data_IF_711417805822
#
_entry.id   IF_711417805822
#
_cell.length_a   1.000
_cell.length_b   1.000
_cell.length_c   1.000
_cell.angle_alpha   90.00
_cell.angle_beta   90.00
_cell.angle_gamma   90.00
#
_symmetry.space_group_name_H-M   'P 1'
#
loop_
_entity.id
_entity.type
_entity.pdbx_description
1 polymer ?
#
# COMPACT_ATOMS: atom_id res chain seq x y z
N UNK A 1 37.05 7.91 30.21
CA UNK A 1 35.71 7.98 30.93
C UNK A 1 35.30 9.46 29.92
N UNK A 2 34.12 9.02 28.50
CA UNK A 2 33.89 9.58 27.24
C UNK A 2 32.80 10.47 28.06
N UNK A 3 32.77 11.68 27.68
CA UNK A 3 31.62 13.01 28.07
C UNK A 3 30.45 11.81 27.23
N UNK A 4 29.07 12.25 27.66
CA UNK A 4 28.19 11.81 27.14
C UNK A 4 27.86 13.21 26.72
N UNK A 5 27.44 12.24 24.97
CA UNK A 5 27.32 13.06 23.86
C UNK A 5 25.72 14.29 24.43
N UNK A 6 25.86 15.08 24.13
CA UNK A 6 24.57 15.92 23.96
C UNK A 6 23.97 15.91 22.83
N UNK A 7 22.62 15.17 23.69
CA UNK A 7 21.59 15.20 22.43
C UNK A 7 20.97 16.66 21.75
N UNK A 8 21.18 16.85 21.02
CA UNK A 8 21.08 18.10 20.34
C UNK A 8 19.52 18.16 20.61
N UNK A 9 19.17 19.32 21.07
CA UNK A 9 17.44 19.68 20.97
C UNK A 9 16.84 19.56 20.12
N UNK A 10 15.97 18.36 19.34
CA UNK A 10 15.04 18.26 17.86
C UNK A 10 14.71 19.63 17.93
N UNK A 11 15.03 20.22 16.71
CA UNK A 11 14.67 21.46 15.93
C UNK A 11 13.27 21.50 15.51
N UNK A 12 11.68 21.44 16.09
CA UNK A 12 10.66 21.45 16.11
C UNK A 12 10.56 22.44 14.72
N UNK A 13 9.70 21.54 13.11
CA UNK A 13 9.56 22.63 12.39
C UNK A 13 8.10 22.56 11.85
N UNK A 14 6.96 22.89 12.56
CA UNK A 14 5.81 22.75 12.18
C UNK A 14 5.21 23.09 11.18
N UNK A 15 5.79 24.25 10.20
CA UNK A 15 5.48 24.74 8.53
C UNK A 15 5.82 23.46 8.00
N UNK A 16 6.50 22.60 8.06
CA UNK A 16 6.41 21.31 7.32
C UNK A 16 5.50 20.73 6.55
N UNK A 17 4.45 20.91 5.94
CA UNK A 17 3.54 19.87 5.50
C UNK A 17 3.75 18.99 4.56
N UNK A 18 4.35 18.63 3.91
CA UNK A 18 5.03 17.44 3.19
C UNK A 18 6.21 17.24 2.95
N UNK A 19 6.73 16.04 2.68
CA UNK A 19 8.06 15.52 3.30
C UNK A 19 8.62 14.46 1.99
N UNK A 20 9.84 14.26 1.58
CA UNK A 20 9.83 13.06 0.52
C UNK A 20 11.12 12.80 0.98
N UNK A 21 11.45 11.51 1.19
CA UNK A 21 12.76 10.91 1.96
C UNK A 21 13.43 9.82 0.98
N UNK A 22 14.48 9.82 0.69
CA UNK A 22 14.56 8.13 0.56
C UNK A 22 15.71 6.90 1.73
N UNK A 23 15.85 8.23 2.93
CA UNK A 23 16.48 7.61 3.82
C UNK A 23 15.48 6.91 4.56
N UNK A 24 16.31 6.54 5.91
CA UNK A 24 15.89 6.17 6.89
C UNK A 24 14.47 7.04 7.14
N UNK A 25 13.63 6.73 8.31
CA UNK A 25 12.29 7.24 8.77
C UNK A 25 12.79 8.81 9.73
N UNK A 26 12.20 9.32 9.01
CA UNK A 26 12.44 10.81 9.83
C UNK A 26 12.27 10.56 11.03
N UNK A 27 12.93 11.99 11.78
CA UNK A 27 12.39 11.98 13.02
C UNK A 27 11.03 12.89 13.21
N UNK A 28 9.51 12.21 13.33
CA UNK A 28 8.27 12.78 12.59
C UNK A 28 8.35 13.51 13.97
N UNK A 29 8.61 13.67 15.25
CA UNK A 29 8.41 14.73 16.17
C UNK A 29 9.15 16.23 15.60
N UNK A 30 9.95 16.42 15.12
CA UNK A 30 10.33 17.11 14.15
C UNK A 30 9.36 17.67 13.00
N UNK A 31 8.82 17.16 12.66
CA UNK A 31 7.70 17.32 11.83
C UNK A 31 6.05 17.16 12.34
N UNK A 32 5.54 17.92 13.15
CA UNK A 32 3.68 17.53 13.83
C UNK A 32 2.81 18.18 12.59
N UNK A 33 3.57 19.52 11.82
CA UNK A 33 2.51 19.56 11.06
C UNK A 33 2.44 18.71 9.72
N UNK A 34 3.10 17.90 9.70
CA UNK A 34 2.93 16.90 8.29
C UNK A 34 1.70 16.49 8.11
N UNK A 35 1.57 16.45 6.35
CA UNK A 35 0.23 16.10 6.15
C UNK A 35 0.17 15.47 4.97
N UNK A 36 1.78 14.93 4.31
CA UNK A 36 2.42 14.05 3.14
C UNK A 36 3.37 13.68 3.04
N UNK A 37 3.75 12.54 3.44
CA UNK A 37 4.81 11.91 3.52
C UNK A 37 5.00 10.70 2.29
N UNK A 38 5.85 10.67 1.66
CA UNK A 38 6.85 9.57 0.64
C UNK A 38 8.11 9.76 1.18
N UNK A 39 8.24 8.25 1.49
CA UNK A 39 9.08 7.37 2.06
C UNK A 39 9.30 6.46 1.05
N UNK A 40 10.95 6.60 0.46
CA UNK A 40 11.00 5.34 -0.49
C UNK A 40 11.62 4.04 0.16
N UNK A 41 12.04 4.15 1.36
CA UNK A 41 13.18 2.79 1.62
C UNK A 41 12.49 2.01 2.18
N UNK A 42 12.84 0.85 2.87
CA UNK A 42 12.35 0.16 3.68
C UNK A 42 11.69 0.40 4.96
N UNK A 43 10.66 0.44 5.69
CA UNK A 43 9.82 0.75 6.56
C UNK A 43 10.49 0.05 8.19
N UNK A 44 10.86 0.40 9.01
CA UNK A 44 10.80 -0.13 10.12
C UNK A 44 9.94 -0.08 11.36
N UNK A 45 8.90 -1.23 12.02
CA UNK A 45 7.96 -1.13 12.59
C UNK A 45 7.68 0.00 13.64
N UNK A 46 8.92 0.58 13.97
CA UNK A 46 9.23 1.53 14.97
C UNK A 46 8.45 2.87 14.29
N UNK A 47 8.78 3.29 12.61
CA UNK A 47 8.43 4.49 11.98
C UNK A 47 6.96 4.44 12.06
N UNK A 48 6.12 3.16 12.01
CA UNK A 48 4.19 3.57 11.78
C UNK A 48 3.97 4.01 13.37
N UNK A 49 4.69 3.57 14.57
CA UNK A 49 4.25 4.21 15.76
C UNK A 49 4.70 5.47 16.08
N UNK A 50 5.86 5.82 15.79
CA UNK A 50 5.87 7.63 15.43
C UNK A 50 5.67 8.47 15.02
N UNK A 51 5.55 7.88 13.47
CA UNK A 51 4.57 9.07 12.71
C UNK A 51 3.14 9.08 13.31
N UNK A 52 2.54 8.12 13.69
CA UNK A 52 1.67 7.83 14.29
C UNK A 52 1.07 8.93 15.62
N UNK A 53 2.87 8.88 16.30
CA UNK A 53 1.95 10.06 17.82
C UNK A 53 2.54 11.01 17.28
N UNK A 54 3.44 11.09 16.04
CA UNK A 54 3.67 12.77 16.44
C UNK A 54 2.89 13.50 14.95
N UNK A 55 2.08 13.04 13.98
CA UNK A 55 1.91 13.86 12.95
C UNK A 55 0.34 12.92 12.55
N UNK A 56 -0.54 13.98 14.07
CA UNK A 56 -1.53 13.50 13.41
C UNK A 56 -2.15 14.36 12.55
N UNK A 57 -2.10 15.13 12.09
CA UNK A 57 -2.75 15.98 10.63
C UNK A 57 -2.38 14.99 9.14
N UNK A 58 -1.38 13.89 9.39
CA UNK A 58 -0.83 13.01 8.29
C UNK A 58 -2.54 12.72 7.31
N UNK A 59 -2.95 13.29 6.04
CA UNK A 59 -3.66 13.00 4.92
C UNK A 59 -2.77 12.09 4.13
N UNK A 60 -2.20 11.76 3.21
CA UNK A 60 -1.08 11.07 2.14
C UNK A 60 -0.09 9.99 2.91
N UNK A 61 -0.06 9.14 2.93
CA UNK A 61 1.37 8.45 3.28
C UNK A 61 1.62 7.52 2.37
N UNK A 62 2.64 7.51 1.56
CA UNK A 62 3.51 6.62 0.85
C UNK A 62 4.59 5.73 0.92
N UNK A 63 4.70 4.58 0.90
CA UNK A 63 5.21 3.82 1.64
C UNK A 63 6.21 2.77 0.64
N UNK A 64 7.21 2.96 0.23
CA UNK A 64 7.83 2.45 -0.51
C UNK A 64 7.57 2.78 -1.90
N UNK A 65 6.74 3.76 -2.51
CA UNK A 65 6.44 3.81 -3.91
C UNK A 65 7.67 4.32 -5.18
N UNK A 66 8.62 4.12 -4.63
CA UNK A 66 10.10 4.75 -5.43
C UNK A 66 11.11 3.25 -5.27
N UNK A 67 11.35 2.75 -4.79
CA UNK A 67 12.25 2.03 -4.51
C UNK A 67 12.32 0.31 -5.66
N UNK A 68 13.69 0.22 -6.49
CA UNK A 68 13.89 -0.51 -7.14
C UNK A 68 13.56 -1.39 -6.17
N UNK A 69 12.61 -2.99 -6.56
CA UNK A 69 12.32 -3.93 -5.42
C UNK A 69 13.50 -4.45 -5.08
N UNK A 70 14.79 -4.67 -6.03
CA UNK A 70 16.07 -5.10 -6.08
C UNK A 70 16.50 -5.44 -5.07
N UNK A 71 16.56 -4.14 -3.78
CA UNK A 71 17.00 -4.35 -2.15
C UNK A 71 16.13 -4.82 -1.64
N UNK A 72 15.33 -5.27 -1.72
CA UNK A 72 14.53 -6.14 -0.22
C UNK A 72 14.89 -7.39 0.33
N UNK A 73 16.34 -6.95 0.82
CA UNK A 73 16.78 -8.23 1.50
C UNK A 73 16.53 -8.42 3.17
N UNK A 74 15.62 -8.22 3.56
CA UNK A 74 15.24 -8.18 5.06
C UNK A 74 13.72 -8.74 5.28
N UNK A 75 13.97 -9.97 5.03
CA UNK A 75 12.47 -10.78 4.84
C UNK A 75 12.59 -12.31 6.04
N UNK A 76 12.30 -11.99 7.40
CA UNK A 76 11.55 -13.34 8.08
C UNK A 76 10.75 -13.02 8.95
N UNK A 77 11.86 -12.07 10.08
CA UNK A 77 11.84 -11.54 11.23
C UNK A 77 10.77 -10.28 11.16
N UNK A 78 11.08 -8.89 9.95
CA UNK A 78 10.71 -8.22 10.25
C UNK A 78 9.15 -7.84 9.26
N UNK A 79 8.55 -9.12 8.85
CA UNK A 79 7.40 -8.77 8.44
C UNK A 79 5.99 -9.30 9.20
N UNK A 80 6.26 -9.99 10.25
CA UNK A 80 5.79 -10.08 11.35
C UNK A 80 5.49 -9.08 12.48
N UNK A 81 6.67 -8.10 12.43
CA UNK A 81 6.37 -6.86 13.33
C UNK A 81 6.52 -5.78 12.34
N UNK A 82 6.38 -5.50 11.02
CA UNK A 82 5.78 -4.96 10.30
C UNK A 82 3.99 -5.03 10.54
N UNK A 83 3.68 -6.34 10.79
CA UNK A 83 2.21 -6.54 10.74
C UNK A 83 1.35 -6.12 11.75
N UNK A 84 2.44 -6.11 13.25
CA UNK A 84 2.29 -5.62 14.79
C UNK A 84 1.89 -4.39 14.32
N UNK A 85 3.03 -3.72 13.38
CA UNK A 85 3.28 -2.28 13.59
C UNK A 85 2.09 -1.53 13.09
N UNK A 86 1.41 -1.85 11.96
CA UNK A 86 0.71 -1.18 10.75
C UNK A 86 -0.88 -0.10 11.50
N UNK A 87 -1.39 -1.50 12.24
CA UNK A 87 -2.49 -1.11 13.24
C UNK A 87 -2.33 0.22 13.90
N UNK A 88 -1.15 1.13 13.92
CA UNK A 88 -0.60 1.80 14.81
C UNK A 88 -1.46 3.40 14.31
N UNK A 89 -1.30 2.98 12.90
CA UNK A 89 -1.85 3.91 11.64
C UNK A 89 -3.24 4.15 11.63
N UNK A 90 -3.78 3.84 12.34
CA UNK A 90 -5.10 3.67 12.12
C UNK A 90 -5.36 5.02 13.76
N UNK A 91 -5.10 5.80 14.36
CA UNK A 91 -4.26 6.69 15.16
C UNK A 91 -4.45 8.40 14.12
N UNK A 92 -4.07 7.59 12.61
CA UNK A 92 -3.94 9.04 11.74
C UNK A 92 -5.46 9.27 11.01
N UNK A 93 -6.28 9.70 12.02
CA UNK A 93 -7.98 10.07 11.87
C UNK A 93 -8.30 10.91 10.58
N UNK A 94 -7.21 11.70 9.85
CA UNK A 94 -7.13 12.54 8.59
C UNK A 94 -6.92 11.39 7.71
N UNK A 95 -6.05 10.45 7.84
CA UNK A 95 -5.53 9.74 6.58
C UNK A 95 -6.41 9.45 5.21
N UNK A 96 -6.01 9.75 4.57
CA UNK A 96 -7.44 9.68 3.10
C UNK A 96 -6.87 9.09 2.39
N UNK A 97 -5.52 8.76 2.08
CA UNK A 97 -4.57 7.73 1.16
C UNK A 97 -3.40 7.09 1.95
N UNK A 98 -3.46 5.97 1.50
CA UNK A 98 -1.89 5.03 1.73
C UNK A 98 -1.97 4.08 0.49
N UNK A 99 -0.44 4.44 0.59
CA UNK A 99 0.30 3.41 -0.46
C UNK A 99 1.04 2.91 0.24
N UNK A 100 1.03 1.59 0.05
CA UNK A 100 1.59 0.41 0.92
C UNK A 100 2.28 -0.61 0.06
N UNK A 101 3.53 -1.86 0.50
CA UNK A 101 3.97 -2.34 -0.46
C UNK A 101 4.45 -4.24 0.89
N UNK A 102 3.33 -4.38 0.56
CA UNK A 102 3.11 -5.78 1.67
C UNK A 102 4.05 -6.58 0.90
N UNK A 103 4.62 -7.25 2.30
CA UNK A 103 5.45 -8.49 1.38
C UNK A 103 4.92 -9.80 1.69
N UNK A 104 4.07 -10.19 2.87
CA UNK A 104 3.78 -11.13 3.09
C UNK A 104 2.07 -11.50 3.27
N UNK A 105 1.15 -12.00 3.45
CA UNK A 105 -0.46 -12.20 3.53
C UNK A 105 -0.90 -11.28 5.22
N UNK A 106 0.24 -11.71 6.13
CA UNK A 106 0.14 -10.89 7.34
C UNK A 106 -0.07 -9.06 7.25
N UNK A 107 1.21 -8.78 6.37
CA UNK A 107 0.57 -7.34 6.14
C UNK A 107 -0.41 -6.95 5.71
N UNK A 108 -0.92 -7.89 5.20
CA UNK A 108 -2.11 -7.22 4.09
C UNK A 108 -3.51 -7.88 4.93
N UNK A 109 -3.27 -8.71 6.18
CA UNK A 109 -4.39 -9.30 6.91
C UNK A 109 -4.52 -7.55 7.91
N UNK A 110 -2.97 -6.98 8.22
CA UNK A 110 -3.19 -6.03 9.00
C UNK A 110 -3.64 -4.83 8.77
N UNK A 111 -3.73 -4.57 7.21
CA UNK A 111 -4.54 -3.64 6.79
C UNK A 111 -6.07 -3.27 7.12
N UNK A 112 -6.57 -4.42 7.50
CA UNK A 112 -8.11 -4.64 7.98
C UNK A 112 -8.21 -3.71 9.11
N UNK A 113 -7.08 -3.59 10.46
CA UNK A 113 -7.27 -2.83 11.14
C UNK A 113 -7.27 -1.31 11.02
N UNK A 114 -6.95 -0.78 9.73
CA UNK A 114 -7.31 0.44 9.21
C UNK A 114 -8.95 0.83 8.90
N UNK A 115 -9.61 -0.57 8.79
CA UNK A 115 -11.27 -0.12 8.59
C UNK A 115 -11.47 1.11 9.84
N UNK A 116 -10.97 0.82 10.94
CA UNK A 116 -11.37 2.15 11.75
C UNK A 116 -11.03 3.62 11.03
N UNK A 117 -10.67 3.91 10.52
CA UNK A 117 -10.11 5.37 9.40
C UNK A 117 -11.26 5.45 8.19
N UNK A 118 -12.39 6.14 9.14
CA UNK A 118 -13.67 6.54 8.52
C UNK A 118 -13.33 7.40 7.34
N UNK A 119 -12.06 7.51 7.48
CA UNK A 119 -11.69 8.92 6.27
C UNK A 119 -10.79 8.35 5.42
N UNK A 120 -10.30 7.04 5.26
CA UNK A 120 -9.72 6.17 4.39
C UNK A 120 -10.63 6.18 2.68
N UNK A 121 -10.04 6.94 1.79
CA UNK A 121 -11.05 6.48 0.71
C UNK A 121 -9.68 5.79 -0.56
N UNK A 122 -8.56 6.45 -0.65
CA UNK A 122 -7.68 5.48 -1.68
C UNK A 122 -6.52 4.67 -0.79
N UNK A 123 -6.32 3.35 -1.62
CA UNK A 123 -5.11 2.52 -0.71
C UNK A 123 -4.77 1.96 -2.37
N UNK A 124 -3.21 1.78 -2.33
CA UNK A 124 -2.51 1.47 -3.43
C UNK A 124 -1.85 0.23 -2.94
N UNK A 125 -1.69 -0.61 -3.51
CA UNK A 125 -0.62 -1.71 -2.89
C UNK A 125 0.03 -2.44 -3.75
N UNK A 126 1.36 -2.45 -3.77
CA UNK A 126 2.27 -2.49 -4.65
C UNK A 126 2.73 -4.39 -4.16
N UNK A 127 2.27 -5.39 -4.74
CA UNK A 127 3.06 -7.14 -4.65
C UNK A 127 4.35 -6.95 -5.38
N UNK A 128 5.44 -7.26 -5.14
CA UNK A 128 6.48 -7.20 -5.12
C UNK A 128 6.68 -8.87 -5.56
N UNK A 129 7.09 -9.44 -7.07
CA UNK A 129 7.29 -10.48 -7.60
C UNK A 129 8.14 -11.02 -7.26
N UNK A 130 9.37 -10.71 -6.92
CA UNK A 130 10.84 -11.95 -6.85
C UNK A 130 10.77 -12.15 -5.26
N UNK A 131 10.18 -11.65 -4.12
CA UNK A 131 10.34 -12.13 -2.73
C UNK A 131 9.02 -12.33 -2.17
N UNK A 132 8.03 -11.50 -2.86
CA UNK A 132 6.56 -11.72 -2.04
C UNK A 132 5.82 -13.20 -2.14
N UNK A 133 5.83 -13.94 -0.79
CA UNK A 133 4.54 -15.41 -1.01
C UNK A 133 3.16 -14.84 -1.30
N UNK A 134 2.82 -13.55 -1.49
CA UNK A 134 1.63 -12.76 -1.51
C UNK A 134 1.58 -12.94 -2.99
N UNK A 135 -0.27 -13.68 -2.90
CA UNK A 135 -1.06 -13.78 -4.08
C UNK A 135 -1.78 -12.66 -4.14
N UNK A 136 -2.77 -12.49 -5.35
CA UNK A 136 -3.31 -11.84 -5.82
C UNK A 136 -4.80 -12.00 -5.00
N UNK A 137 -5.29 -13.01 -4.26
CA UNK A 137 -6.29 -13.42 -3.85
C UNK A 137 -6.32 -13.14 -2.18
N UNK A 138 -5.17 -12.87 -1.57
CA UNK A 138 -4.87 -12.39 -0.47
C UNK A 138 -5.60 -11.24 -0.34
N UNK A 139 -5.56 -10.12 -0.87
CA UNK A 139 -5.70 -8.82 -1.20
C UNK A 139 -7.44 -9.08 -0.65
N UNK A 140 -7.81 -10.20 -0.45
CA UNK A 140 -9.81 -10.44 -0.25
C UNK A 140 -9.56 -9.97 1.33
N UNK A 141 -8.88 -9.77 2.20
CA UNK A 141 -8.53 -9.29 3.07
C UNK A 141 -8.80 -7.49 3.04
N UNK A 142 -8.75 -7.21 2.03
CA UNK A 142 -9.17 -5.74 1.85
C UNK A 142 -10.87 -5.49 1.55
N UNK A 143 -11.88 -6.25 1.98
CA UNK A 143 -12.64 -6.34 2.30
C UNK A 143 -13.58 -5.65 3.39
N UNK A 144 -12.18 -5.49 4.76
CA UNK A 144 -12.33 -4.90 5.81
C UNK A 144 -12.93 -3.31 5.78
N UNK A 145 -11.86 -2.82 4.69
CA UNK A 145 -12.25 -1.67 4.37
C UNK A 145 -12.91 -1.05 3.70
N UNK A 146 -14.20 -0.82 4.27
CA UNK A 146 -15.59 -0.36 3.74
C UNK A 146 -15.67 1.01 3.35
N UNK A 147 -15.22 1.67 3.87
CA UNK A 147 -14.90 3.26 3.42
C UNK A 147 -13.92 3.65 2.65
N UNK A 148 -13.57 2.71 1.64
CA UNK A 148 -12.19 2.42 0.59
C UNK A 148 -13.10 2.81 -1.09
N UNK A 149 -12.68 3.87 -1.42
CA UNK A 149 -13.30 4.10 -2.82
C UNK A 149 -12.53 4.23 -4.00
N UNK A 150 -11.75 3.77 -3.66
CA UNK A 150 -10.27 3.71 -5.03
C UNK A 150 -9.04 2.73 -4.31
N UNK A 151 -9.04 1.64 -5.28
CA UNK A 151 -8.18 0.83 -4.70
C UNK A 151 -6.87 0.24 -6.10
N UNK A 152 -5.60 0.85 -6.10
CA UNK A 152 -4.84 0.87 -6.75
C UNK A 152 -4.23 -0.91 -6.43
N UNK A 153 -4.08 -1.32 -7.47
CA UNK A 153 -2.82 -2.55 -7.36
C UNK A 153 -1.81 -2.61 -8.40
N UNK A 154 -0.71 -2.75 -7.72
CA UNK A 154 0.71 -2.84 -8.69
C UNK A 154 1.23 -3.74 -8.88
N UNK A 155 1.57 -4.88 -10.27
CA UNK A 155 2.04 -5.67 -9.99
C UNK A 155 3.34 -5.67 -11.00
N UNK A 156 4.34 -5.59 -10.20
CA UNK A 156 5.52 -5.12 -11.05
C UNK A 156 6.47 -6.86 -11.35
N UNK A 157 6.18 -7.16 -12.38
CA UNK A 157 7.23 -8.05 -12.85
C UNK A 157 6.87 -9.19 -12.42
N UNK A 158 5.52 -9.80 -12.62
CA UNK A 158 5.44 -11.09 -12.56
C UNK A 158 6.03 -12.13 -13.51
N UNK A 159 7.33 -12.85 -13.29
CA UNK A 159 8.13 -13.23 -14.43
C UNK A 159 7.04 -14.00 -14.95
N UNK A 160 7.74 -14.27 -16.63
CA UNK A 160 6.93 -15.45 -17.74
C UNK A 160 7.45 -16.82 -16.79
N UNK A 161 6.16 -17.51 -16.68
CA UNK A 161 6.34 -19.16 -16.26
C UNK A 161 6.23 -19.16 -14.90
N UNK A 162 5.63 -17.87 -13.78
CA UNK A 162 5.41 -18.25 -12.34
C UNK A 162 4.16 -17.17 -11.83
N UNK A 163 2.97 -17.79 -12.22
CA UNK A 163 1.83 -16.75 -11.57
C UNK A 163 1.34 -15.62 -12.37
N UNK A 164 0.97 -16.32 -13.68
CA UNK A 164 -0.10 -15.80 -14.54
C UNK A 164 -1.44 -15.04 -13.44
N UNK A 165 -1.54 -13.92 -13.71
CA UNK A 165 -2.98 -13.36 -13.34
C UNK A 165 -3.82 -14.69 -13.63
N UNK A 166 -4.68 -15.29 -12.94
CA UNK A 166 -5.73 -16.18 -13.00
C UNK A 166 -7.16 -15.48 -12.99
N UNK A 167 -7.85 -15.97 -13.91
CA UNK A 167 -9.25 -15.47 -13.61
C UNK A 167 -10.31 -15.49 -12.16
N UNK A 168 -9.86 -16.88 -11.41
CA UNK A 168 -10.29 -17.12 -10.21
C UNK A 168 -9.82 -15.94 -9.28
N UNK A 169 -8.18 -15.63 -9.22
CA UNK A 169 -7.87 -14.73 -8.29
C UNK A 169 -8.15 -13.45 -8.60
N UNK A 170 -8.54 -13.02 -9.64
CA UNK A 170 -8.91 -11.57 -10.22
C UNK A 170 -11.05 -11.84 -9.76
N UNK A 171 -11.12 -12.94 -9.95
CA UNK A 171 -12.65 -12.91 -9.46
C UNK A 171 -13.07 -12.57 -8.19
N UNK A 172 -11.96 -13.51 -7.18
CA UNK A 172 -12.03 -13.53 -5.54
C UNK A 172 -11.46 -11.72 -5.26
N UNK A 173 -10.52 -11.28 -5.84
CA UNK A 173 -10.49 -10.00 -5.18
C UNK A 173 -11.83 -9.19 -5.88
N UNK A 174 -12.34 -8.61 -7.42
CA UNK A 174 -13.00 -8.15 -7.18
C UNK A 174 -14.50 -8.50 -6.59
N UNK A 175 -15.02 -9.46 -6.04
CA UNK A 175 -15.98 -10.31 -5.63
C UNK A 175 -16.05 -9.61 -3.64
N UNK A 176 -14.38 -9.64 -3.13
CA UNK A 176 -14.52 -8.70 -1.74
C UNK A 176 -14.59 -8.02 -1.72
N UNK A 177 -13.62 -6.44 -2.85
CA UNK A 177 -13.84 -5.30 -3.04
C UNK A 177 -15.26 -4.68 -3.51
N UNK A 178 -15.82 -5.53 -4.02
CA UNK A 178 -17.42 -4.89 -4.36
C UNK A 178 -17.91 -3.39 -4.07
N UNK A 179 -17.44 -3.09 -2.82
CA UNK A 179 -17.94 -2.30 -2.30
C UNK A 179 -17.28 -0.64 -2.79
N UNK A 180 -16.20 -0.71 -3.55
CA UNK A 180 -15.09 0.04 -4.02
C UNK A 180 -15.36 0.60 -5.13
N UNK A 181 -15.38 1.65 -5.51
CA UNK A 181 -15.78 2.12 -6.92
C UNK A 181 -14.80 2.59 -7.93
N UNK A 182 -13.77 2.13 -7.57
CA UNK A 182 -12.44 2.24 -9.22
C UNK A 182 -11.83 1.25 -8.06
N UNK A 183 -11.55 0.87 -9.36
CA UNK A 183 -10.20 -0.26 -9.23
C UNK A 183 -9.68 -0.48 -10.16
N UNK A 184 -7.99 0.06 -9.66
CA UNK A 184 -6.66 -0.39 -11.19
C UNK A 184 -5.88 -1.07 -11.03
N UNK A 185 -5.44 -2.04 -12.16
CA UNK A 185 -4.41 -3.03 -11.92
C UNK A 185 -3.46 -2.32 -12.66
N UNK A 186 -2.69 -2.24 -12.12
CA UNK A 186 -1.14 -1.66 -13.06
C UNK A 186 -0.03 -2.89 -13.39
N UNK A 187 0.21 -2.91 -14.07
CA UNK A 187 0.85 -4.28 -14.92
C UNK A 187 2.12 -3.59 -15.76
N UNK A 188 3.27 -4.66 -16.56
CA UNK A 188 4.19 -3.99 -17.33
C UNK A 188 3.43 -3.90 -18.89
N UNK A 189 3.66 -3.16 -19.32
CA UNK A 189 3.17 -2.89 -20.51
C UNK A 189 3.11 -4.26 -21.58
N UNK A 190 3.16 -5.14 -21.55
CA UNK A 190 3.87 -6.17 -22.67
C UNK A 190 2.46 -7.12 -22.19
N UNK A 191 2.11 -7.13 -20.63
CA UNK A 191 1.45 -8.29 -20.52
C UNK A 191 -0.31 -7.51 -19.71
N UNK A 192 -0.21 -6.21 -20.70
CA UNK A 192 -1.63 -5.60 -20.48
C UNK A 192 -2.97 -6.19 -21.08
N UNK A 193 -2.51 -6.72 -22.43
CA UNK A 193 -3.47 -7.25 -23.43
C UNK A 193 -4.23 -8.61 -22.70
N UNK A 194 -3.22 -9.53 -22.20
CA UNK A 194 -3.50 -10.50 -21.50
C UNK A 194 -4.29 -10.35 -20.30
N UNK A 195 -4.09 -9.30 -19.41
CA UNK A 195 -4.82 -9.24 -17.76
C UNK A 195 -6.15 -8.11 -18.47
N UNK A 196 -5.92 -7.81 -19.52
CA UNK A 196 -7.21 -7.33 -19.71
C UNK A 196 -8.33 -8.67 -19.87
N UNK A 197 -8.06 -9.10 -20.92
CA UNK A 197 -9.00 -10.63 -21.11
C UNK A 197 -9.29 -11.28 -19.66
N UNK A 198 -8.11 -11.55 -18.84
CA UNK A 198 -8.33 -12.24 -17.37
C UNK A 198 -9.36 -11.28 -16.78
N UNK A 199 -9.39 -10.15 -16.88
CA UNK A 199 -10.46 -9.18 -15.98
C UNK A 199 -11.88 -9.29 -16.63
N UNK A 200 -11.88 -9.17 -17.98
CA UNK A 200 -13.45 -8.97 -18.41
C UNK A 200 -14.01 -10.69 -18.24
N UNK A 201 -13.14 -11.82 -18.56
CA UNK A 201 -13.28 -13.22 -17.81
C UNK A 201 -14.21 -13.24 -16.26
N UNK A 202 -13.31 -12.51 -15.90
CA UNK A 202 -13.32 -12.80 -14.13
C UNK A 202 -14.83 -12.05 -13.61
N UNK A 203 -15.01 -10.45 -14.55
CA UNK A 203 -15.98 -9.69 -14.39
C UNK A 203 -17.67 -10.70 -15.20
N UNK A 204 -17.53 -11.33 -16.27
CA UNK A 204 -18.33 -11.86 -17.20
C UNK A 204 -18.83 -13.24 -15.77
N UNK A 205 -17.71 -14.19 -15.04
CA UNK A 205 -18.22 -14.53 -14.54
C UNK A 205 -18.75 -14.26 -13.53
N UNK A 206 -18.23 -13.06 -12.11
CA UNK A 206 -18.83 -12.64 -11.20
C UNK A 206 -20.39 -12.07 -11.43
N UNK A 207 -20.71 -11.44 -13.24
CA UNK A 207 -21.94 -11.16 -13.28
C UNK A 207 -22.82 -12.20 -13.26
N UNK A 208 -22.59 -12.89 -14.02
CA UNK A 208 -22.94 -14.77 -14.14
C UNK A 208 -23.46 -15.50 -12.73
N UNK A 209 -23.04 -14.91 -12.07
CA UNK A 209 -23.06 -15.47 -10.49
C UNK A 209 -23.60 -14.48 -9.27
N UNK A 210 -23.81 -13.06 -9.88
CA UNK A 210 -24.88 -12.16 -9.20
C UNK A 210 -24.28 -11.57 -8.49
N UNK A 211 -22.70 -11.61 -8.24
CA UNK A 211 -22.07 -10.76 -7.44
C UNK A 211 -21.44 -9.77 -7.26
N UNK A 212 -21.85 -9.09 -8.92
CA UNK A 212 -21.37 -7.80 -8.91
C UNK A 212 -19.69 -7.51 -9.01
N UNK A 213 -19.32 -6.64 -8.99
CA UNK A 213 -17.86 -5.86 -9.03
C UNK A 213 -17.93 -4.47 -8.73
N UNK A 214 -17.09 -4.46 -8.73
CA UNK A 214 -16.54 -2.48 -8.88
C UNK A 214 -16.95 -1.77 -9.98
N UNK A 215 -17.62 -0.74 -9.72
CA UNK A 215 -18.34 0.20 -11.26
C UNK A 215 -16.79 0.43 -12.30
N UNK A 216 -16.16 0.72 -11.75
CA UNK A 216 -14.89 1.42 -13.04
C UNK A 216 -13.73 0.68 -12.35
N UNK A 217 -13.59 -0.58 -13.12
CA UNK A 217 -12.33 -1.41 -13.75
C UNK A 217 -11.25 -1.05 -14.54
N UNK A 218 -9.77 -0.41 -14.45
CA UNK A 218 -9.13 -0.40 -15.28
C UNK A 218 -7.71 -1.32 -14.99
N UNK A 219 -7.45 -1.44 -16.30
CA UNK A 219 -5.69 -2.33 -16.36
C UNK A 219 -5.00 -1.71 -17.45
N UNK A 220 -3.78 -0.88 -16.78
CA UNK A 220 -3.14 -0.24 -17.88
C UNK A 220 -1.39 -0.40 -17.24
N UNK A 221 -1.00 -0.05 -18.05
CA UNK A 221 0.79 -0.07 -18.17
C UNK A 221 0.82 0.36 -17.14
N UNK A 222 2.16 0.19 -15.95
CA UNK A 222 2.86 0.64 -15.21
C UNK A 222 3.87 1.87 -15.79
N UNK A 223 3.15 3.05 -15.68
CA UNK A 223 4.07 4.09 -16.35
C UNK A 223 4.89 4.81 -15.24
N UNK A 224 6.26 4.35 -15.44
CA UNK A 224 7.29 4.83 -14.50
C UNK A 224 7.39 6.48 -14.11
N UNK A 225 7.14 7.38 -14.80
CA UNK A 225 6.83 8.44 -14.26
C UNK A 225 5.44 8.84 -14.45
N UNK A 226 3.86 8.61 -14.61
CA UNK A 226 2.93 9.13 -14.85
C UNK A 226 2.12 9.69 -13.87
N UNK A 227 1.61 8.83 -12.40
CA UNK A 227 0.44 8.45 -11.91
C UNK A 227 0.38 9.14 -10.54
N UNK A 228 1.02 9.52 -9.77
CA UNK A 228 1.00 9.34 -8.48
C UNK A 228 0.42 11.09 -7.81
N UNK A 229 -0.30 11.81 -8.39
CA UNK A 229 -0.91 13.26 -8.67
C UNK A 229 -2.54 13.10 -8.12
N UNK A 230 -2.70 11.51 -7.56
CA UNK A 230 -4.12 12.07 -6.87
C UNK A 230 -4.27 12.24 -5.35
#
# INVERSE_FOLDING_TARGET
MMPAGSAGAVTSCPAVRALVTKADAPPFEAFPGLEQLVQGSGWQPAAFTSLAQHCKGLQKLHISSHVDVSMSNLYGDAAAECAAAVPSLSALQQLTWLSFVPNDRAEVAALAALAALQQLRGLMVQIPARWSQLQLSDLAALSALQGLKKLTIELPSIKAGSNSLSCKEVQQVLASVRHVRSVRLYLDAGRVPAAEEVVREARQANAAAGVGGPANLLVAALDPGGDYRE
#
